data_IF_988013995447
#
_entry.id   IF_988013995447
#
_cell.length_a   1.000
_cell.length_b   1.000
_cell.length_c   1.000
_cell.angle_alpha   90.00
_cell.angle_beta   90.00
_cell.angle_gamma   90.00
#
_symmetry.space_group_name_H-M   'P 1'
#
loop_
_entity.id
_entity.type
_entity.pdbx_description
1 polymer ?
#
# COMPACT_ATOMS: atom_id res chain seq x y z
N UNK A 1 -37.10 -33.96 -27.75
CA UNK A 1 -36.93 -32.69 -27.60
C UNK A 1 -35.72 -31.95 -27.55
N UNK A 2 -35.15 -31.65 -28.52
CA UNK A 2 -33.47 -31.32 -29.19
C UNK A 2 -33.22 -29.90 -28.25
N UNK A 3 -32.69 -29.84 -27.11
CA UNK A 3 -32.27 -28.36 -26.61
C UNK A 3 -31.25 -27.73 -27.62
N UNK A 4 -30.70 -27.99 -28.40
CA UNK A 4 -29.40 -27.57 -29.25
C UNK A 4 -29.58 -26.36 -29.49
N UNK A 5 -28.98 -25.04 -28.70
CA UNK A 5 -29.27 -23.91 -29.02
C UNK A 5 -27.80 -24.08 -30.26
N UNK A 6 -27.96 -23.40 -31.26
CA UNK A 6 -27.54 -23.75 -32.24
C UNK A 6 -26.09 -22.08 -32.19
N UNK A 7 -25.28 -22.52 -31.16
CA UNK A 7 -24.06 -21.31 -30.50
C UNK A 7 -23.22 -20.28 -31.39
N UNK A 8 -23.71 -19.25 -32.26
CA UNK A 8 -22.92 -18.46 -32.71
C UNK A 8 -21.31 -17.95 -32.22
N UNK A 9 -20.31 -17.88 -32.59
CA UNK A 9 -19.25 -16.56 -31.92
C UNK A 9 -19.51 -16.12 -31.70
N UNK A 10 -19.96 -15.50 -31.99
CA UNK A 10 -20.92 -13.84 -31.41
C UNK A 10 -21.86 -14.07 -29.62
N UNK A 11 -22.41 -15.25 -29.94
CA UNK A 11 -23.34 -15.35 -28.51
C UNK A 11 -22.41 -16.78 -27.82
N UNK A 12 -21.21 -17.19 -27.89
CA UNK A 12 -20.29 -17.33 -26.76
C UNK A 12 -19.31 -16.55 -26.46
N UNK A 13 -18.82 -15.43 -27.23
CA UNK A 13 -18.27 -14.22 -27.22
C UNK A 13 -19.44 -13.34 -26.15
N UNK A 14 -20.35 -13.25 -26.29
CA UNK A 14 -21.19 -12.53 -25.27
C UNK A 14 -21.53 -13.21 -24.10
N UNK A 15 -21.55 -14.13 -24.01
CA UNK A 15 -21.70 -15.22 -23.33
C UNK A 15 -20.49 -14.75 -21.94
N UNK A 16 -19.27 -14.77 -22.25
CA UNK A 16 -17.87 -14.46 -21.92
C UNK A 16 -18.09 -13.61 -21.55
N UNK A 17 -18.60 -12.64 -22.12
CA UNK A 17 -18.21 -10.92 -21.57
C UNK A 17 -19.56 -10.87 -20.34
N UNK A 18 -20.44 -11.22 -20.14
CA UNK A 18 -21.77 -11.52 -19.80
C UNK A 18 -21.00 -12.19 -17.97
N UNK A 19 -20.07 -13.15 -18.40
CA UNK A 19 -19.81 -13.86 -16.85
C UNK A 19 -18.34 -13.10 -16.69
N UNK A 20 -17.58 -12.32 -17.64
CA UNK A 20 -17.41 -11.24 -16.86
C UNK A 20 -17.31 -10.45 -16.14
N UNK A 21 -18.35 -9.92 -16.44
CA UNK A 21 -18.90 -8.14 -15.93
C UNK A 21 -19.69 -9.25 -14.46
N UNK A 22 -20.28 -10.44 -14.89
CA UNK A 22 -20.83 -11.03 -13.52
C UNK A 22 -20.21 -11.28 -12.34
N UNK A 23 -18.54 -11.68 -12.83
CA UNK A 23 -17.76 -11.72 -12.22
C UNK A 23 -17.07 -10.42 -11.61
N UNK A 24 -16.52 -9.38 -12.26
CA UNK A 24 -16.67 -8.30 -11.88
C UNK A 24 -17.57 -7.44 -10.41
N UNK A 25 -18.69 -8.02 -11.20
CA UNK A 25 -19.81 -7.48 -10.43
C UNK A 25 -19.66 -8.36 -9.00
N UNK A 26 -19.47 -9.55 -8.66
CA UNK A 26 -19.13 -10.08 -7.25
C UNK A 26 -18.33 -9.31 -6.71
N UNK A 27 -17.14 -9.81 -7.18
CA UNK A 27 -15.62 -9.24 -6.66
C UNK A 27 -16.15 -7.49 -5.85
N UNK A 28 -16.77 -7.17 -7.16
CA UNK A 28 -17.09 -5.44 -6.53
C UNK A 28 -17.74 -5.57 -5.41
N UNK A 29 -18.77 -6.32 -5.35
CA UNK A 29 -19.58 -6.49 -3.65
C UNK A 29 -18.70 -6.64 -2.37
N UNK A 30 -17.80 -7.80 -2.96
CA UNK A 30 -17.12 -8.63 -1.74
C UNK A 30 -16.18 -7.64 -1.38
N UNK A 31 -15.66 -6.75 -2.07
CA UNK A 31 -14.90 -5.52 -1.74
C UNK A 31 -14.93 -4.45 -1.25
N UNK A 32 -16.63 -4.23 -1.66
CA UNK A 32 -16.81 -3.11 -0.40
C UNK A 32 -17.88 -3.23 0.99
N UNK A 33 -18.07 -4.79 0.48
CA UNK A 33 -18.68 -5.39 2.24
C UNK A 33 -16.79 -5.32 2.99
N UNK A 34 -15.85 -6.05 2.59
CA UNK A 34 -14.67 -6.26 2.91
C UNK A 34 -14.59 -4.29 3.62
N UNK A 35 -14.60 -3.64 2.67
CA UNK A 35 -14.27 -1.81 3.06
C UNK A 35 -15.20 -1.16 4.39
N UNK A 36 -15.96 -2.20 4.10
CA UNK A 36 -17.22 -1.61 5.00
C UNK A 36 -16.61 -2.31 6.74
N UNK A 37 -16.43 -3.71 6.29
CA UNK A 37 -16.31 -4.13 7.51
C UNK A 37 -14.81 -3.70 8.49
N UNK A 38 -14.21 -3.50 7.73
CA UNK A 38 -12.44 -2.84 7.50
C UNK A 38 -12.32 -1.68 8.06
N UNK A 39 -13.38 -0.62 8.20
CA UNK A 39 -13.69 0.41 8.66
C UNK A 39 -14.10 0.48 10.15
N UNK A 40 -13.39 0.84 10.44
CA UNK A 40 -13.18 1.09 12.51
C UNK A 40 -14.34 2.52 13.03
N UNK A 41 -14.17 3.18 11.94
CA UNK A 41 -14.57 4.63 11.98
C UNK A 41 -16.38 4.66 11.87
N UNK A 42 -16.73 3.76 11.90
CA UNK A 42 -18.09 3.36 11.50
C UNK A 42 -19.28 2.55 13.10
N UNK A 43 -20.01 3.05 13.19
CA UNK A 43 -21.20 1.86 14.21
C UNK A 43 -21.50 0.97 13.97
N UNK A 44 -21.76 -0.17 13.67
CA UNK A 44 -22.63 -1.36 13.59
C UNK A 44 -23.51 -1.01 12.81
N UNK A 45 -24.50 0.16 12.88
CA UNK A 45 -26.03 0.80 12.57
C UNK A 45 -25.63 1.42 11.29
N UNK A 46 -24.58 1.90 11.26
CA UNK A 46 -24.26 2.62 9.80
C UNK A 46 -23.69 1.41 8.83
N UNK A 47 -22.96 0.60 9.22
CA UNK A 47 -22.76 -0.78 8.41
C UNK A 47 -24.19 -1.57 8.16
N UNK A 48 -24.91 -1.84 8.67
CA UNK A 48 -26.21 -2.37 8.53
C UNK A 48 -26.98 -1.14 7.24
N UNK A 49 -27.25 0.12 7.42
CA UNK A 49 -27.44 0.40 6.27
C UNK A 49 -26.90 0.66 5.07
N UNK A 50 -25.70 0.86 4.86
CA UNK A 50 -25.12 0.76 3.46
C UNK A 50 -25.54 -1.01 3.11
N UNK A 51 -24.95 -1.63 4.07
CA UNK A 51 -25.46 -3.18 3.44
C UNK A 51 -27.20 -3.42 2.47
N UNK A 52 -27.90 -2.75 3.79
CA UNK A 52 -28.93 -2.73 2.67
C UNK A 52 -29.32 -1.75 1.59
N UNK A 53 -28.54 -0.93 1.94
CA UNK A 53 -28.59 0.11 0.36
C UNK A 53 -27.89 -0.19 -0.89
N UNK A 54 -26.61 -1.11 -0.34
CA UNK A 54 -26.26 -2.26 -1.37
C UNK A 54 -27.12 -3.02 -2.19
N UNK A 55 -28.08 -3.38 -1.49
CA UNK A 55 -28.55 -4.73 -1.53
C UNK A 55 -29.90 -4.52 -2.32
N UNK A 56 -30.47 -3.31 -2.19
CA UNK A 56 -31.83 -3.08 -2.30
C UNK A 56 -31.58 -2.11 -4.01
N UNK A 57 -30.49 -1.16 -4.39
CA UNK A 57 -30.19 -0.48 -5.05
C UNK A 57 -28.82 -1.09 -5.68
N UNK A 58 -28.22 -2.11 -5.39
CA UNK A 58 -27.34 -3.05 -6.43
C UNK A 58 -26.19 -1.88 -6.92
N UNK A 59 -25.91 -1.35 -8.28
CA UNK A 59 -25.09 -0.19 -8.61
C UNK A 59 -25.12 0.80 -8.19
N UNK A 60 -26.58 1.55 -7.29
CA UNK A 60 -26.51 2.94 -7.08
C UNK A 60 -25.93 2.89 -5.54
N UNK A 61 -26.66 1.66 -4.64
CA UNK A 61 -26.20 1.63 -3.50
C UNK A 61 -24.28 2.22 -3.60
N UNK A 62 -23.49 1.46 -4.49
CA UNK A 62 -22.28 1.23 -4.51
C UNK A 62 -22.27 2.83 -4.78
N UNK A 63 -22.59 2.88 -5.92
CA UNK A 63 -21.83 4.62 -6.49
C UNK A 63 -21.83 5.97 -5.34
N UNK A 64 -23.30 5.11 -4.64
CA UNK A 64 -23.34 6.53 -3.50
C UNK A 64 -22.25 6.51 -2.34
N UNK A 65 -22.21 5.05 -2.23
CA UNK A 65 -21.04 4.90 -1.21
C UNK A 65 -19.91 5.48 -1.74
N UNK A 66 -19.28 5.47 -2.68
CA UNK A 66 -17.81 5.91 -3.34
C UNK A 66 -18.37 7.60 -3.18
N UNK A 67 -19.33 7.97 -3.46
CA UNK A 67 -19.39 9.35 -3.17
C UNK A 67 -19.28 9.75 -1.91
N UNK A 68 -19.62 9.22 -1.06
CA UNK A 68 -19.88 9.48 0.51
C UNK A 68 -18.50 9.39 1.05
N UNK A 69 -17.71 8.05 0.83
CA UNK A 69 -16.67 7.38 1.28
C UNK A 69 -15.44 7.66 0.69
N UNK A 70 -15.27 7.76 -0.61
CA UNK A 70 -14.62 7.89 -1.21
C UNK A 70 -12.63 8.82 -1.48
N UNK A 71 -13.08 10.05 -0.15
CA UNK A 71 -12.00 10.39 0.45
C UNK A 71 -11.55 9.61 1.12
N UNK A 72 -12.03 8.99 1.82
CA UNK A 72 -11.00 7.50 2.45
C UNK A 72 -9.47 6.91 2.46
N UNK A 73 -10.21 6.79 1.06
CA UNK A 73 -9.26 5.35 0.24
C UNK A 73 -8.16 6.52 0.19
N UNK A 74 -8.36 8.14 -0.41
CA UNK A 74 -6.95 8.84 -0.32
C UNK A 74 -5.99 8.89 0.91
N UNK A 75 -7.03 9.12 2.13
CA UNK A 75 -5.80 9.43 3.03
C UNK A 75 -5.28 8.00 3.91
N UNK A 76 -5.89 6.93 3.17
CA UNK A 76 -5.77 5.83 3.32
C UNK A 76 -3.91 5.51 2.68
N UNK A 77 -3.90 5.45 1.33
CA UNK A 77 -3.35 5.59 0.35
C UNK A 77 -1.81 6.32 1.05
N UNK A 78 -2.14 7.85 1.85
CA UNK A 78 -1.12 8.75 1.99
C UNK A 78 -0.62 8.03 3.28
N UNK A 79 -1.43 7.70 4.13
CA UNK A 79 -0.76 7.04 5.63
C UNK A 79 -0.02 5.85 5.50
N UNK A 80 -0.39 5.17 4.68
CA UNK A 80 0.40 3.82 4.03
C UNK A 80 1.52 4.27 3.89
N UNK A 81 1.46 5.65 2.73
CA UNK A 81 3.09 5.83 2.12
C UNK A 81 3.71 6.19 2.97
N UNK A 82 3.43 7.17 4.01
CA UNK A 82 4.45 7.61 4.76
C UNK A 82 4.35 6.56 5.81
N UNK A 83 3.64 6.01 6.04
CA UNK A 83 4.38 4.21 7.52
C UNK A 83 5.60 3.70 6.59
N UNK A 84 5.33 3.62 4.82
CA UNK A 84 6.52 2.85 4.67
C UNK A 84 7.82 3.29 4.18
N UNK A 85 7.40 4.68 4.34
CA UNK A 85 9.00 5.97 4.13
C UNK A 85 9.46 5.90 5.57
N UNK A 86 8.72 6.04 6.16
CA UNK A 86 9.40 6.04 8.02
C UNK A 86 9.88 4.61 8.19
N UNK A 87 9.33 3.99 7.75
CA UNK A 87 10.19 2.25 8.31
C UNK A 87 11.40 2.45 7.03
N UNK A 88 11.37 2.63 5.65
CA UNK A 88 12.24 3.11 4.87
C UNK A 88 13.37 3.77 5.12
N UNK A 89 12.93 4.60 6.03
CA UNK A 89 14.47 5.82 6.90
C UNK A 89 14.64 5.22 8.08
N UNK A 90 13.94 4.34 8.66
CA UNK A 90 14.77 3.33 9.92
C UNK A 90 15.16 2.41 9.76
N UNK A 91 15.12 1.75 8.80
CA UNK A 91 15.69 0.72 8.31
C UNK A 91 17.60 1.50 7.28
N UNK A 92 16.78 2.17 6.69
CA UNK A 92 18.36 3.01 6.01
C UNK A 92 19.29 3.77 7.65
N UNK A 93 18.46 4.41 8.63
CA UNK A 93 19.45 4.89 9.89
C UNK A 93 19.89 3.42 10.24
N UNK A 94 19.31 2.25 10.36
CA UNK A 94 19.91 1.46 11.38
C UNK A 94 21.16 0.12 10.53
N UNK A 95 20.94 0.72 8.84
CA UNK A 95 21.71 -0.43 8.49
C UNK A 95 22.91 0.55 7.33
N UNK A 96 22.96 2.01 7.66
CA UNK A 96 23.94 3.00 8.02
C UNK A 96 24.71 2.93 9.37
N UNK A 97 23.90 2.98 10.26
CA UNK A 97 24.62 2.67 11.93
C UNK A 97 25.73 2.09 11.36
N UNK A 98 25.85 0.94 10.67
CA UNK A 98 27.04 0.15 10.77
C UNK A 98 28.71 0.99 10.80
N UNK A 99 28.83 2.02 10.90
CA UNK A 99 29.76 3.03 11.12
C UNK A 99 29.99 3.28 12.53
N UNK A 100 30.20 2.51 13.27
CA UNK A 100 30.50 3.36 14.85
C UNK A 100 31.35 4.34 14.99
N UNK A 101 31.11 5.53 15.71
CA UNK A 101 32.16 6.61 15.75
C UNK A 101 33.47 5.87 16.24
N UNK A 102 33.94 4.81 17.06
CA UNK A 102 35.13 3.56 17.03
C UNK A 102 35.74 3.43 15.24
N UNK A 103 34.59 2.92 14.74
CA UNK A 103 34.86 2.01 13.47
C UNK A 103 35.52 3.32 12.39
N UNK A 104 35.18 4.72 12.83
CA UNK A 104 35.34 5.32 11.57
C UNK A 104 36.63 5.93 12.40
N UNK A 105 37.00 6.32 13.55
CA UNK A 105 38.23 6.54 14.42
C UNK A 105 39.06 5.50 14.14
N UNK A 106 38.83 4.27 14.01
CA UNK A 106 39.82 2.84 13.38
C UNK A 106 40.22 3.17 12.29
N UNK A 107 39.21 4.15 11.11
CA UNK A 107 39.49 3.27 9.50
C UNK A 107 40.74 5.12 9.96
N UNK A 108 40.47 6.22 10.70
CA UNK A 108 41.54 7.10 10.43
C UNK A 108 42.83 7.15 10.57
N UNK A 109 42.68 6.15 11.95
CA UNK A 109 43.94 5.76 12.43
C UNK A 109 44.93 4.75 11.31
N UNK A 110 44.41 3.99 10.48
CA UNK A 110 44.84 3.22 9.77
C UNK A 110 45.29 4.09 8.22
N UNK A 111 44.77 4.90 8.12
CA UNK A 111 45.22 5.93 6.91
C UNK A 111 46.30 6.64 7.37
N UNK A 112 46.33 7.02 8.38
CA UNK A 112 47.37 7.64 9.13
C UNK A 112 48.63 6.64 9.09
N UNK A 113 48.50 5.76 9.81
CA UNK A 113 49.20 4.88 9.35
C UNK A 113 49.75 4.30 8.48
N UNK A 114 49.20 4.39 7.49
CA UNK A 114 49.62 4.50 5.67
C UNK A 114 49.91 5.33 4.99
N UNK A 115 50.55 6.86 5.78
CA UNK A 115 50.91 7.10 5.75
C UNK A 115 49.95 8.61 4.30
N UNK A 116 48.75 7.93 4.11
CA UNK A 116 47.85 8.33 3.39
C UNK A 116 47.60 10.12 3.65
N UNK A 117 47.34 10.27 5.39
CA UNK A 117 46.96 11.87 6.03
C UNK A 117 48.23 12.43 7.28
N UNK A 118 48.08 13.60 7.00
CA UNK A 118 48.88 13.71 8.06
C UNK A 118 48.59 14.09 9.58
N UNK A 119 49.55 14.57 10.39
CA UNK A 119 48.76 14.68 12.01
C UNK A 119 47.96 15.80 11.93
N UNK A 120 48.09 16.64 11.56
CA UNK A 120 47.33 17.46 11.71
C UNK A 120 45.84 17.75 10.69
N UNK A 121 45.78 16.89 9.76
CA UNK A 121 44.73 16.61 8.89
C UNK A 121 43.50 15.22 9.60
N UNK A 122 44.43 13.93 10.51
CA UNK A 122 44.26 13.57 11.81
C UNK A 122 43.33 14.24 12.41
N UNK A 123 44.21 15.07 13.07
CA UNK A 123 43.51 15.79 13.83
C UNK A 123 41.78 16.89 13.83
N UNK A 124 41.97 16.98 12.86
CA UNK A 124 40.98 17.79 11.90
C UNK A 124 39.78 16.45 11.45
N UNK A 125 39.96 15.61 11.32
CA UNK A 125 38.80 14.69 11.25
C UNK A 125 38.37 14.22 12.32
N UNK A 126 39.11 13.75 13.26
CA UNK A 126 38.95 13.34 14.27
C UNK A 126 37.99 14.08 15.32
N UNK A 127 38.36 15.42 14.93
CA UNK A 127 37.16 16.55 16.17
C UNK A 127 35.89 16.64 14.61
N UNK A 128 35.64 16.04 13.52
CA UNK A 128 34.52 15.87 13.21
C UNK A 128 33.69 14.58 13.76
N UNK A 129 34.20 13.85 13.86
CA UNK A 129 33.46 12.57 14.37
C UNK A 129 33.36 12.26 16.00
N UNK A 130 33.81 13.45 16.64
CA UNK A 130 33.76 13.48 17.99
C UNK A 130 33.41 14.51 18.34
#
# INVERSE_FOLDING_TARGET
>A
MVLAATWGVGEVVLTFLWFMLLFIWIWLMISVFIDIFRSDDMGGLHKAIWLLAILAFNLLGVLIYLIIRGDKMRVHSMNAAKAQDEAMKDYIRQASGTGSAADELHRLADLKDRGVIDDAEFAKLKAKIV
#
